data_IF_271791546207
#
_entry.id   IF_271791546207
#
_cell.length_a   1.000
_cell.length_b   1.000
_cell.length_c   1.000
_cell.angle_alpha   90.00
_cell.angle_beta   90.00
_cell.angle_gamma   90.00
#
_symmetry.space_group_name_H-M   'P 1'
#
loop_
_entity.id
_entity.type
_entity.pdbx_description
1 polymer ?
#
# COMPACT_ATOMS: atom_id res chain seq x y z
N UNK A 1 -12.29 -2.74 14.39
CA UNK A 1 -12.95 -2.73 13.71
C UNK A 1 -12.28 -2.71 12.01
N UNK A 2 -12.80 -3.74 11.29
CA UNK A 2 -12.16 -3.78 9.91
C UNK A 2 -12.11 -2.77 8.83
N UNK A 3 -12.12 -2.09 8.58
CA UNK A 3 -12.15 -0.84 7.39
C UNK A 3 -13.44 -1.93 6.74
N UNK A 4 -14.21 -0.78 6.25
CA UNK A 4 -15.49 -1.03 4.96
C UNK A 4 -14.59 -1.69 3.85
N UNK A 5 -14.28 -2.95 3.48
CA UNK A 5 -13.49 -3.37 2.44
C UNK A 5 -14.54 -2.83 0.63
N UNK A 6 -15.74 -2.31 1.27
CA UNK A 6 -16.31 -1.49 0.23
C UNK A 6 -16.08 0.22 0.02
N UNK A 7 -15.04 0.75 0.68
CA UNK A 7 -14.54 1.95 0.82
C UNK A 7 -13.26 1.81 0.03
N UNK A 8 -12.79 1.22 -0.38
CA UNK A 8 -11.40 0.86 -0.60
C UNK A 8 -11.43 1.14 -2.09
N UNK A 9 -10.54 1.76 -2.82
CA UNK A 9 -10.72 1.32 -4.03
C UNK A 9 -10.74 0.58 -5.03
N UNK A 10 -11.34 0.04 -5.72
CA UNK A 10 -10.89 -1.36 -6.06
C UNK A 10 -10.46 -1.66 -7.17
N UNK A 11 -9.73 -0.76 -7.94
CA UNK A 11 -8.33 -0.51 -8.62
C UNK A 11 -7.46 -0.79 -7.75
N UNK A 12 -7.43 -0.05 -6.66
CA UNK A 12 -6.35 0.02 -5.98
C UNK A 12 -5.73 -1.87 -5.62
N UNK A 13 -7.11 -2.11 -4.76
CA UNK A 13 -7.12 -3.43 -4.56
C UNK A 13 -6.50 -4.55 -5.64
N UNK A 14 -7.12 -4.54 -6.71
CA UNK A 14 -6.56 -5.12 -7.57
C UNK A 14 -5.25 -4.83 -8.41
N UNK A 15 -4.73 -3.60 -8.28
CA UNK A 15 -3.23 -2.99 -8.53
C UNK A 15 -2.42 -3.87 -7.51
N UNK A 16 -2.55 -3.63 -6.20
CA UNK A 16 -1.56 -4.01 -5.15
C UNK A 16 -1.79 -5.99 -4.81
N UNK A 17 -2.78 -6.60 -5.57
CA UNK A 17 -2.75 -7.91 -6.25
C UNK A 17 -2.39 -8.46 -6.94
N UNK A 18 -2.17 -7.80 -8.09
CA UNK A 18 -1.50 -7.79 -9.26
C UNK A 18 -0.10 -8.06 -9.55
N UNK A 19 0.65 -6.97 -8.11
CA UNK A 19 1.54 -6.68 -8.22
C UNK A 19 2.29 -7.72 -6.94
N UNK A 20 1.49 -8.41 -6.11
CA UNK A 20 1.72 -9.18 -5.49
C UNK A 20 1.61 -11.02 -6.36
N UNK A 21 0.84 -10.85 -7.70
CA UNK A 21 1.26 -12.10 -8.00
C UNK A 21 1.70 -12.00 -8.93
N UNK A 22 2.92 -10.64 -9.27
CA UNK A 22 3.76 -10.85 -10.19
C UNK A 22 5.52 -10.96 -9.60
N UNK A 23 4.97 -9.75 -8.22
CA UNK A 23 6.18 -10.01 -7.20
C UNK A 23 5.77 -9.85 -6.17
N UNK A 24 5.61 -11.23 -5.53
CA UNK A 24 5.03 -11.69 -3.65
C UNK A 24 6.30 -11.23 -2.92
N UNK A 25 7.19 -11.01 -2.77
CA UNK A 25 8.15 -10.72 -2.08
C UNK A 25 8.59 -9.21 -1.98
N UNK A 26 8.67 -8.10 -3.31
CA UNK A 26 8.61 -7.19 -3.50
C UNK A 26 7.11 -6.74 -2.43
N UNK A 27 6.43 -6.81 -3.19
CA UNK A 27 5.38 -6.29 -2.33
C UNK A 27 4.86 -6.63 -0.63
N UNK A 28 5.51 -7.58 -0.20
CA UNK A 28 5.90 -8.05 1.21
C UNK A 28 6.67 -7.02 1.64
N UNK A 29 7.88 -7.04 0.94
CA UNK A 29 8.94 -5.76 1.59
C UNK A 29 8.49 -4.72 1.54
N UNK A 30 7.46 -4.52 0.80
CA UNK A 30 6.84 -2.89 0.97
C UNK A 30 5.98 -2.43 2.15
N UNK A 31 5.48 -3.39 2.29
CA UNK A 31 4.12 -3.66 3.41
C UNK A 31 5.16 -4.02 4.59
N UNK A 32 6.06 -4.32 4.67
CA UNK A 32 6.76 -4.77 6.11
C UNK A 32 7.61 -3.83 6.55
N UNK A 33 9.10 -3.42 5.30
CA UNK A 33 10.24 -2.51 5.73
C UNK A 33 9.70 -1.28 5.77
N UNK A 34 10.24 -0.60 6.78
CA UNK A 34 10.23 1.01 6.90
C UNK A 34 10.17 1.91 5.42
N UNK A 35 9.36 2.43 5.30
CA UNK A 35 9.15 2.64 3.44
C UNK A 35 9.40 4.69 3.76
N UNK A 36 10.17 4.76 3.21
CA UNK A 36 11.50 6.22 3.51
C UNK A 36 10.43 7.45 3.06
N UNK A 37 9.51 7.29 1.89
CA UNK A 37 8.35 8.19 1.47
C UNK A 37 7.22 8.51 2.66
N UNK A 38 7.00 7.28 3.55
CA UNK A 38 5.71 7.39 4.40
C UNK A 38 6.29 7.70 6.08
N UNK A 39 8.04 7.17 6.28
CA UNK A 39 8.61 7.62 7.61
C UNK A 39 8.02 6.43 8.54
N UNK A 40 7.96 5.72 7.48
CA UNK A 40 7.62 3.75 8.65
C UNK A 40 6.61 3.03 7.57
N UNK A 41 6.70 1.72 8.19
CA UNK A 41 6.26 0.91 7.31
C UNK A 41 4.75 0.73 6.94
N UNK A 42 4.11 0.59 5.86
CA UNK A 42 2.80 1.17 5.55
C UNK A 42 2.15 0.12 6.82
N UNK A 43 2.22 -1.21 6.48
CA UNK A 43 1.47 -1.81 7.62
C UNK A 43 1.57 -1.37 9.22
N UNK A 44 2.18 -1.20 9.80
CA UNK A 44 2.50 -0.09 11.02
C UNK A 44 1.52 1.36 10.65
N UNK A 45 1.11 2.08 9.65
CA UNK A 45 0.41 2.75 9.24
C UNK A 45 -0.80 2.96 9.18
N UNK A 46 -0.96 1.82 8.67
CA UNK A 46 -2.41 1.20 8.72
C UNK A 46 -2.96 1.21 9.59
N UNK A 47 -2.38 0.40 10.65
CA UNK A 47 -2.32 0.23 11.95
C UNK A 47 -2.51 1.32 12.95
N UNK A 48 -1.80 2.47 12.48
CA UNK A 48 -2.10 3.69 12.97
C UNK A 48 -3.26 4.63 12.91
N UNK A 49 -4.28 3.81 11.34
CA UNK A 49 -5.31 4.98 11.46
C UNK A 49 -4.83 6.06 10.49
N UNK A 50 -3.51 5.94 9.68
CA UNK A 50 -3.30 6.74 8.73
C UNK A 50 -4.24 6.74 7.15
N UNK A 51 -4.86 7.16 6.45
CA UNK A 51 -6.15 7.20 5.53
C UNK A 51 -5.09 6.42 4.51
N UNK A 52 -5.72 5.91 3.92
CA UNK A 52 -6.16 5.00 2.81
C UNK A 52 -5.09 5.62 1.96
N UNK A 53 -5.34 7.30 1.36
CA UNK A 53 -5.46 7.58 0.11
C UNK A 53 -4.16 8.10 0.31
N UNK A 54 -3.35 8.33 1.49
CA UNK A 54 -1.67 8.70 1.54
C UNK A 54 -1.05 7.22 1.20
N UNK A 55 -1.75 5.96 1.65
CA UNK A 55 -0.91 5.28 1.53
C UNK A 55 -0.88 4.80 -0.04
N UNK A 56 -1.77 5.13 -0.67
CA UNK A 56 -2.54 4.45 -2.04
C UNK A 56 -1.51 5.71 -2.86
N UNK A 57 -1.52 7.36 -2.71
CA UNK A 57 -0.48 7.37 -3.17
C UNK A 57 1.20 7.27 -3.17
N UNK A 58 1.54 6.91 -2.02
CA UNK A 58 2.82 6.60 -2.05
C UNK A 58 3.18 5.36 -2.91
N UNK A 59 1.94 4.16 -2.85
CA UNK A 59 1.88 3.20 -4.10
C UNK A 59 2.07 3.62 -5.28
N UNK A 60 0.91 4.75 -5.79
CA UNK A 60 1.61 5.32 -7.63
C UNK A 60 2.21 5.63 -7.60
N UNK A 61 3.36 6.68 -6.35
CA UNK A 61 4.95 7.00 -6.46
C UNK A 61 5.91 6.60 -6.81
N UNK A 62 5.50 5.13 -6.13
CA UNK A 62 6.70 3.86 -6.80
C UNK A 62 6.81 3.42 -8.03
N UNK A 63 5.35 3.63 -8.88
CA UNK A 63 5.04 2.65 -9.74
C UNK A 63 5.29 4.24 -11.79
N UNK A 64 5.65 5.12 -11.17
CA UNK A 64 6.11 6.37 -12.06
C UNK A 64 7.45 6.23 -12.26
N UNK A 65 7.67 6.20 -13.31
CA UNK A 65 9.34 6.24 -13.11
C UNK A 65 9.96 7.42 -13.75
N UNK A 66 10.53 8.29 -12.73
CA UNK A 66 11.05 9.93 -12.90
C UNK A 66 11.82 9.93 -14.40
#
# INVERSE_FOLDING_TARGET
MLPDLAALDPDLLDSAALDAARDPWGTADWWLRGNALLGGAPAALLARGVADDLLTEAARALREPY
#
